data_IF_521356444737
#
_entry.id   IF_521356444737
#
_cell.length_a   1.000
_cell.length_b   1.000
_cell.length_c   1.000
_cell.angle_alpha   90.00
_cell.angle_beta   90.00
_cell.angle_gamma   90.00
#
_symmetry.space_group_name_H-M   'P 1'
#
loop_
_entity.id
_entity.type
_entity.pdbx_description
1 polymer ?
#
# COMPACT_ATOMS: atom_id res chain seq x y z
N UNK A 1 1.49 -5.35 -22.82
CA UNK A 1 -0.28 -5.55 -21.72
C UNK A 1 -0.57 -6.66 -21.86
N UNK A 2 -0.95 -7.74 -20.67
CA UNK A 2 -1.20 -8.43 -21.18
C UNK A 2 -2.63 -8.32 -20.21
N UNK A 3 -3.83 -9.47 -20.03
CA UNK A 3 -5.27 -9.63 -19.28
C UNK A 3 -4.87 -10.57 -18.15
N UNK A 4 -5.44 -10.42 -17.49
CA UNK A 4 -5.22 -11.75 -16.76
C UNK A 4 -6.87 -12.18 -16.15
N UNK A 5 -7.64 -13.30 -16.16
CA UNK A 5 -8.34 -13.91 -15.79
C UNK A 5 -8.43 -14.03 -14.22
N UNK A 6 -9.17 -13.41 -12.42
CA UNK A 6 -9.11 -13.75 -11.69
C UNK A 6 -10.16 -14.64 -11.20
N UNK A 7 -9.58 -15.50 -10.34
CA UNK A 7 -11.37 -16.13 -9.68
C UNK A 7 -10.97 -15.64 -8.37
N UNK A 8 -12.41 -15.31 -8.12
CA UNK A 8 -12.41 -14.60 -6.50
C UNK A 8 -13.75 -15.34 -5.46
N UNK A 9 -13.04 -15.73 -4.86
CA UNK A 9 -13.71 -16.33 -3.50
C UNK A 9 -13.58 -16.09 -2.44
N UNK A 10 -15.31 -15.45 -2.41
CA UNK A 10 -15.36 -14.51 -0.90
C UNK A 10 -15.15 -14.91 0.55
N UNK A 11 -14.99 -13.81 1.21
CA UNK A 11 -14.72 -14.11 2.67
C UNK A 11 -15.66 -13.45 3.48
N UNK A 12 -16.31 -14.08 4.29
CA UNK A 12 -17.44 -13.96 5.05
C UNK A 12 -16.99 -13.41 6.00
N UNK A 13 -16.49 -13.99 7.11
CA UNK A 13 -16.01 -13.75 8.17
C UNK A 13 -14.68 -13.08 8.30
N UNK A 14 -13.74 -12.68 9.01
CA UNK A 14 -12.99 -12.41 9.55
C UNK A 14 -11.94 -13.19 10.53
N UNK A 15 -12.35 -13.11 11.22
CA UNK A 15 -12.07 -14.69 12.59
C UNK A 15 -12.65 -15.81 11.99
N UNK A 16 -11.62 -16.83 11.70
CA UNK A 16 -12.15 -18.33 11.25
C UNK A 16 -13.41 -18.51 12.60
N UNK A 17 -14.28 -19.14 12.24
CA UNK A 17 -15.34 -19.74 12.84
C UNK A 17 -15.88 -18.67 13.50
N UNK A 18 -16.12 -17.59 13.79
CA UNK A 18 -16.68 -16.34 14.39
C UNK A 18 -17.29 -15.58 12.95
N UNK A 19 -18.28 -15.39 13.80
CA UNK A 19 -19.31 -14.05 13.39
C UNK A 19 -19.40 -12.84 13.62
N UNK A 20 -18.03 -12.47 14.74
CA UNK A 20 -17.19 -10.98 14.98
C UNK A 20 -17.22 -10.34 13.54
N UNK A 21 -17.65 -9.25 13.64
CA UNK A 21 -17.22 -8.25 12.79
C UNK A 21 -16.59 -7.07 13.07
N UNK A 22 -16.60 -6.74 14.98
CA UNK A 22 -15.62 -5.58 14.62
C UNK A 22 -14.42 -6.07 15.29
N UNK A 23 -13.15 -5.41 15.32
CA UNK A 23 -12.26 -5.38 15.31
C UNK A 23 -11.31 -4.12 15.61
N UNK A 24 -10.96 -3.98 17.26
CA UNK A 24 -10.70 -2.96 17.06
C UNK A 24 -11.75 -1.22 16.70
N UNK A 25 -10.94 -0.30 16.27
CA UNK A 25 -11.97 0.51 15.40
C UNK A 25 -12.52 0.05 14.27
N UNK A 26 -12.64 -0.94 13.64
CA UNK A 26 -12.59 -1.23 12.25
C UNK A 26 -13.62 -2.39 12.69
N UNK A 27 -14.45 -2.46 11.21
CA UNK A 27 -15.86 -3.11 11.17
C UNK A 27 -15.47 -4.24 9.73
N UNK A 28 -15.01 -5.38 9.86
CA UNK A 28 -15.17 -6.03 8.67
C UNK A 28 -16.58 -6.36 7.89
N UNK A 29 -16.31 -5.93 6.44
CA UNK A 29 -17.00 -5.75 5.33
C UNK A 29 -17.41 -6.96 4.99
N UNK A 30 -16.22 -7.61 4.47
CA UNK A 30 -15.89 -8.85 3.59
C UNK A 30 -14.61 -8.42 3.08
N UNK A 31 -14.51 -10.13 2.07
CA UNK A 31 -12.74 -10.20 1.12
C UNK A 31 -12.89 -11.09 0.31
N UNK A 32 -11.94 -10.91 -0.66
CA UNK A 32 -11.82 -12.34 -1.23
C UNK A 32 -10.52 -12.88 -1.16
N UNK A 33 -10.20 -14.30 -1.55
CA UNK A 33 -8.90 -14.79 -1.59
C UNK A 33 -9.45 -14.77 -3.40
N UNK A 34 -8.16 -14.40 -4.40
CA UNK A 34 -7.87 -14.31 -5.57
C UNK A 34 -6.82 -15.13 -5.94
N UNK A 35 -7.20 -15.37 -6.77
CA UNK A 35 -6.44 -16.95 -7.89
C UNK A 35 -6.32 -16.29 -9.57
N UNK A 36 -5.21 -17.15 -10.00
CA UNK A 36 -5.19 -17.10 -10.97
C UNK A 36 -3.90 -17.97 -11.71
N UNK A 37 -4.53 -18.79 -12.89
CA UNK A 37 -3.26 -19.98 -13.09
C UNK A 37 -2.19 -19.31 -14.07
N UNK A 38 -3.03 -17.53 -14.44
CA UNK A 38 -1.70 -16.97 -14.85
C UNK A 38 -0.15 -16.80 -14.17
N UNK A 39 0.95 -16.73 -15.13
CA UNK A 39 2.64 -16.34 -14.25
C UNK A 39 2.56 -15.48 -13.77
N UNK A 40 1.94 -14.40 -14.67
CA UNK A 40 2.48 -12.82 -13.63
C UNK A 40 1.41 -12.32 -12.55
N UNK A 41 0.09 -13.41 -12.46
CA UNK A 41 -0.34 -12.87 -11.39
C UNK A 41 0.07 -13.38 -10.09
N UNK A 42 -0.12 -12.54 -8.78
CA UNK A 42 0.61 -12.58 -7.37
C UNK A 42 1.86 -11.41 -7.03
N UNK A 43 2.30 -11.49 -5.71
CA UNK A 43 3.58 -10.10 -5.73
C UNK A 43 2.91 -8.96 -5.81
N UNK A 44 1.61 -8.72 -5.51
CA UNK A 44 1.11 -7.32 -5.13
C UNK A 44 1.67 -6.61 -3.80
N UNK A 45 2.08 -5.05 -4.28
CA UNK A 45 3.26 -4.54 -3.47
C UNK A 45 2.30 -3.28 -2.53
N UNK A 46 1.67 -2.67 -3.72
CA UNK A 46 0.66 -1.44 -3.24
C UNK A 46 -0.70 -1.36 -4.26
N UNK A 47 -1.65 -1.07 -3.74
CA UNK A 47 -3.19 -0.48 -4.33
C UNK A 47 -3.70 0.78 -4.00
N UNK A 48 -3.77 1.54 -5.24
CA UNK A 48 -4.46 3.00 -5.06
C UNK A 48 -6.12 2.77 -5.79
N UNK A 49 -7.25 2.86 -4.92
CA UNK A 49 -8.13 3.22 -5.96
C UNK A 49 -8.50 4.25 -6.59
N UNK A 50 -9.22 4.75 -8.01
CA UNK A 50 -9.61 5.97 -8.57
C UNK A 50 -10.31 6.44 -7.78
N UNK A 51 -10.81 8.09 -8.03
CA UNK A 51 -12.17 8.41 -7.28
C UNK A 51 -13.20 8.11 -7.72
N UNK A 52 -13.70 6.89 -8.28
CA UNK A 52 -15.21 6.79 -8.69
C UNK A 52 -15.21 5.28 -6.82
N UNK A 53 -14.07 5.15 -6.43
CA UNK A 53 -14.27 3.81 -4.91
C UNK A 53 -14.44 2.19 -5.70
N UNK A 54 -14.19 2.39 -7.36
CA UNK A 54 -14.59 0.89 -7.78
C UNK A 54 -12.99 0.30 -8.73
N UNK A 55 -12.57 1.27 -9.45
CA UNK A 55 -11.26 1.18 -10.54
C UNK A 55 -10.23 0.93 -9.31
N UNK A 56 -9.00 0.43 -9.81
CA UNK A 56 -7.80 0.86 -9.18
C UNK A 56 -6.91 0.13 -10.12
N UNK A 57 -5.15 1.08 -9.48
CA UNK A 57 -4.18 0.62 -9.81
C UNK A 57 -3.53 0.04 -8.50
N UNK A 58 -2.45 -1.04 -9.17
CA UNK A 58 -1.72 -1.59 -8.28
C UNK A 58 -0.64 -2.19 -8.68
N UNK A 59 0.50 -1.89 -8.22
CA UNK A 59 1.93 -2.32 -8.27
C UNK A 59 1.92 -3.90 -7.85
N UNK A 60 3.18 -4.77 -8.87
CA UNK A 60 3.69 -6.00 -8.56
C UNK A 60 5.50 -5.60 -8.00
N UNK A 61 5.97 -6.58 -7.01
CA UNK A 61 7.24 -6.60 -7.00
C UNK A 61 8.17 -6.26 -8.17
N UNK A 62 7.61 -7.05 -9.55
CA UNK A 62 8.06 -7.05 -10.82
C UNK A 62 8.01 -6.31 -11.57
N UNK A 63 7.81 -4.97 -11.33
CA UNK A 63 7.66 -3.65 -12.15
C UNK A 63 6.41 -3.97 -13.21
N UNK A 64 5.21 -4.06 -12.25
CA UNK A 64 4.43 -4.26 -13.38
C UNK A 64 2.81 -3.20 -12.62
N UNK A 65 2.44 -2.68 -13.28
CA UNK A 65 1.37 -1.43 -13.32
C UNK A 65 0.36 -2.76 -13.25
N UNK A 66 -0.62 -3.32 -12.68
CA UNK A 66 -1.78 -3.57 -12.34
C UNK A 66 -3.12 -2.87 -12.40
N UNK A 67 -3.97 -2.44 -13.50
CA UNK A 67 -5.68 -1.88 -13.87
C UNK A 67 -6.69 -2.73 -12.97
N UNK A 68 -7.36 -2.96 -12.26
CA UNK A 68 -9.03 -3.78 -12.31
C UNK A 68 -9.96 -3.13 -11.70
N UNK A 69 -11.13 -3.36 -11.55
CA UNK A 69 -11.83 -2.81 -10.74
C UNK A 69 -12.71 -4.11 -9.50
N UNK A 70 -13.21 -3.42 -8.13
CA UNK A 70 -13.72 -4.39 -7.34
C UNK A 70 -15.23 -4.70 -8.27
N UNK A 71 -15.78 -6.14 -7.91
CA UNK A 71 -17.25 -6.30 -7.83
C UNK A 71 -17.91 -6.86 -6.83
N UNK A 72 -19.17 -6.30 -6.67
CA UNK A 72 -20.03 -6.37 -5.23
C UNK A 72 -21.30 -7.28 -5.63
N UNK A 73 -21.62 -8.07 -4.59
CA UNK A 73 -23.23 -8.93 -4.75
C UNK A 73 -24.42 -7.78 -4.31
N UNK A 74 -25.12 -8.87 -4.60
CA UNK A 74 -26.49 -7.45 -4.86
C UNK A 74 -26.60 -6.80 -2.75
N UNK A 75 -26.00 -7.48 -2.30
CA UNK A 75 -26.22 -6.88 -0.82
C UNK A 75 -25.11 -6.09 -0.79
N UNK A 76 -24.03 -5.22 -1.96
CA UNK A 76 -22.89 -4.49 -1.68
C UNK A 76 -21.62 -4.92 -0.90
N UNK A 77 -21.75 -6.38 -0.75
CA UNK A 77 -20.23 -6.82 -0.31
C UNK A 77 -19.43 -7.48 -1.41
N UNK A 78 -18.33 -7.21 -1.23
CA UNK A 78 -17.38 -7.68 -2.13
C UNK A 78 -17.35 -9.42 -2.50
N UNK A 79 -17.46 -9.17 -3.83
CA UNK A 79 -18.15 -10.34 -4.41
C UNK A 79 -16.83 -10.83 -5.67
N UNK A 80 -16.20 -10.30 -6.07
CA UNK A 80 -14.51 -10.71 -6.82
C UNK A 80 -14.25 -9.18 -7.55
N UNK A 81 -13.60 -9.57 -8.45
CA UNK A 81 -12.69 -8.66 -9.32
C UNK A 81 -12.95 -8.73 -10.82
N UNK A 82 -12.83 -7.87 -11.79
CA UNK A 82 -12.88 -7.99 -13.00
C UNK A 82 -11.48 -8.61 -13.62
N UNK A 83 -11.45 -8.95 -14.66
CA UNK A 83 -10.27 -9.09 -15.72
C UNK A 83 -9.25 -7.69 -15.69
N UNK A 84 -8.21 -8.17 -14.93
CA UNK A 84 -6.98 -7.27 -14.26
C UNK A 84 -6.70 -6.79 -15.81
N UNK A 85 -5.83 -5.81 -16.09
CA UNK A 85 -4.62 -5.37 -17.29
C UNK A 85 -3.60 -5.15 -16.75
N UNK A 86 -2.34 -6.16 -16.86
CA UNK A 86 -1.07 -5.91 -16.47
C UNK A 86 -0.15 -5.18 -17.45
N UNK A 87 0.61 -4.39 -17.07
CA UNK A 87 1.56 -3.69 -18.06
C UNK A 87 2.91 -3.20 -17.37
N UNK A 88 3.64 -3.96 -18.00
CA UNK A 88 5.01 -3.95 -17.68
C UNK A 88 5.52 -2.00 -17.76
N UNK A 89 5.88 -1.73 -16.36
CA UNK A 89 6.84 -0.19 -16.27
C UNK A 89 7.50 -0.29 -17.61
N UNK A 90 7.79 1.09 -17.82
CA UNK A 90 9.01 1.47 -18.79
C UNK A 90 9.81 1.98 -17.96
N UNK A 91 11.39 1.82 -17.60
CA UNK A 91 12.34 1.95 -17.04
C UNK A 91 12.78 3.77 -17.87
N UNK A 92 13.21 4.29 -16.75
CA UNK A 92 14.28 5.66 -17.34
C UNK A 92 14.90 5.79 -18.55
N UNK A 93 15.74 4.27 -18.79
CA UNK A 93 16.30 4.39 -20.26
C UNK A 93 15.16 4.09 -21.48
N UNK A 94 13.96 3.35 -20.65
CA UNK A 94 12.51 3.60 -21.95
C UNK A 94 12.87 1.91 -22.32
N UNK A 95 13.60 1.40 -21.76
CA UNK A 95 13.43 -0.80 -21.51
C UNK A 95 12.04 -0.84 -20.37
N UNK A 96 11.26 -1.97 -20.98
CA UNK A 96 10.64 -3.11 -20.44
C UNK A 96 11.56 -4.15 -19.84
N UNK A 97 11.18 -4.86 -18.71
CA UNK A 97 12.09 -5.93 -17.85
C UNK A 97 13.56 -5.88 -17.91
N UNK A 98 13.72 -4.49 -17.46
CA UNK A 98 15.09 -4.20 -17.07
C UNK A 98 15.48 -5.43 -15.82
N UNK A 99 16.61 -5.22 -15.47
CA UNK A 99 16.86 -6.38 -14.51
C UNK A 99 16.40 -6.31 -13.18
N UNK A 100 15.60 -7.27 -12.67
CA UNK A 100 14.61 -7.10 -11.74
C UNK A 100 14.67 -6.27 -10.17
N UNK A 101 16.02 -5.99 -9.96
CA UNK A 101 16.67 -4.73 -9.16
C UNK A 101 16.19 -3.53 -9.24
N UNK A 102 15.83 -3.07 -10.96
CA UNK A 102 15.96 -1.67 -11.04
C UNK A 102 14.47 -1.36 -10.81
N UNK A 103 13.60 -2.37 -10.99
CA UNK A 103 12.13 -2.56 -11.28
C UNK A 103 11.29 -2.94 -9.98
N UNK A 104 11.98 -2.98 -8.93
CA UNK A 104 11.54 -3.45 -7.77
C UNK A 104 10.48 -2.41 -6.82
N UNK A 105 9.00 -2.67 -7.18
CA UNK A 105 8.18 -1.52 -7.07
C UNK A 105 7.49 -1.93 -5.83
N UNK A 106 7.49 -1.32 -5.00
CA UNK A 106 6.38 -1.06 -3.45
C UNK A 106 5.50 -0.41 -2.89
N UNK A 107 5.52 0.97 -3.06
CA UNK A 107 4.61 1.59 -2.76
C UNK A 107 3.76 2.48 -4.23
N UNK A 108 2.85 2.79 -4.32
CA UNK A 108 2.26 3.57 -5.26
C UNK A 108 1.31 4.86 -4.43
N UNK A 109 1.08 5.97 -5.50
CA UNK A 109 0.32 6.98 -5.00
C UNK A 109 -0.05 8.24 -6.16
N UNK A 110 -1.42 8.43 -6.07
CA UNK A 110 -2.02 9.84 -7.07
C UNK A 110 -1.33 10.76 -6.56
N UNK A 111 -0.40 11.70 -7.69
CA UNK A 111 -1.39 13.18 -7.37
C UNK A 111 -1.51 13.53 -8.16
N UNK A 112 -1.57 14.85 -8.22
CA UNK A 112 -2.31 16.02 -9.66
C UNK A 112 -1.38 15.54 -10.99
N UNK A 113 -0.12 15.60 -10.63
CA UNK A 113 1.17 15.38 -11.91
C UNK A 113 0.95 13.96 -12.15
N UNK A 114 0.24 12.86 -11.75
CA UNK A 114 0.26 12.03 -11.83
C UNK A 114 0.55 10.20 -11.32
N UNK A 115 1.35 9.73 -11.45
CA UNK A 115 1.42 8.18 -10.44
C UNK A 115 3.06 8.08 -9.72
N UNK A 116 2.98 8.86 -8.83
CA UNK A 116 4.38 8.08 -7.99
C UNK A 116 4.58 6.65 -7.78
N UNK A 117 5.72 6.07 -7.88
CA UNK A 117 6.10 4.73 -7.42
C UNK A 117 7.44 4.75 -7.07
N UNK A 118 7.33 3.78 -5.69
CA UNK A 118 8.87 4.10 -4.95
C UNK A 118 9.48 2.54 -5.62
N UNK A 119 10.60 2.20 -5.94
CA UNK A 119 11.17 1.07 -6.16
C UNK A 119 12.70 0.89 -5.07
N UNK A 120 12.88 -0.03 -4.93
CA UNK A 120 13.82 -1.30 -4.60
C UNK A 120 15.24 -1.58 -5.27
N UNK A 121 16.24 -1.68 -4.43
CA UNK A 121 17.61 -2.03 -5.16
C UNK A 121 18.14 -0.80 -5.61
N UNK A 122 17.15 0.10 -6.60
CA UNK A 122 17.74 1.46 -6.53
C UNK A 122 16.73 2.34 -6.04
N UNK A 123 16.68 2.76 -4.60
CA UNK A 123 16.04 3.55 -3.61
C UNK A 123 15.76 4.64 -4.62
N UNK A 124 14.61 5.37 -5.27
CA UNK A 124 14.11 5.87 -5.33
C UNK A 124 12.49 6.46 -5.72
N UNK A 125 11.97 7.31 -5.94
CA UNK A 125 10.58 7.76 -6.02
C UNK A 125 10.37 8.35 -7.64
N UNK A 126 9.79 7.57 -8.93
CA UNK A 126 9.47 8.02 -10.15
C UNK A 126 8.37 8.38 -10.11
N UNK A 127 7.88 9.65 -10.60
CA UNK A 127 6.81 9.94 -11.62
C UNK A 127 6.47 9.94 -12.50
N UNK A 128 5.57 8.41 -13.26
CA UNK A 128 4.64 8.00 -14.28
C UNK A 128 3.74 9.08 -14.85
N UNK A 129 3.30 9.39 -15.49
CA UNK A 129 2.16 10.23 -16.30
C UNK A 129 0.92 9.29 -16.10
N UNK A 130 -0.23 9.67 -15.82
CA UNK A 130 -1.84 9.10 -15.45
C UNK A 130 -2.85 9.59 -16.77
N UNK A 131 -2.87 8.18 -17.11
CA UNK A 131 -2.86 6.99 -17.16
C UNK A 131 -1.43 6.35 -17.27
N UNK A 132 -1.00 5.86 -16.48
CA UNK A 132 0.32 5.20 -16.60
C UNK A 132 1.03 4.13 -16.97
N UNK A 133 -0.23 3.10 -17.56
CA UNK A 133 -0.13 1.93 -18.47
C UNK A 133 0.26 2.37 -19.76
N UNK A 134 0.19 3.95 -20.22
CA UNK A 134 0.43 4.14 -21.40
C UNK A 134 1.44 3.73 -22.27
N UNK A 135 2.60 3.12 -22.08
CA UNK A 135 4.23 3.11 -22.14
C UNK A 135 4.64 4.03 -21.95
N UNK A 136 4.62 4.70 -21.27
CA UNK A 136 5.44 6.17 -21.43
C UNK A 136 6.55 6.11 -20.20
N UNK A 137 7.62 6.45 -20.32
CA UNK A 137 8.77 6.73 -19.32
C UNK A 137 8.19 7.59 -18.01
N UNK A 138 8.74 7.52 -16.72
CA UNK A 138 8.95 8.18 -15.82
C UNK A 138 9.16 9.46 -16.35
N UNK A 139 8.26 10.49 -16.02
CA UNK A 139 8.63 11.86 -16.06
C UNK A 139 9.46 12.55 -15.53
N UNK A 140 9.69 12.16 -14.13
CA UNK A 140 11.03 12.81 -13.61
C UNK A 140 11.30 11.24 -12.06
N UNK A 141 12.37 11.73 -11.76
CA UNK A 141 12.73 11.15 -10.13
C UNK A 141 12.58 12.38 -9.63
N UNK A 142 11.61 11.86 -8.42
CA UNK A 142 11.59 12.80 -7.18
C UNK A 142 12.42 12.47 -5.95
N UNK A 143 12.97 13.73 -5.68
CA UNK A 143 13.87 13.22 -4.52
C UNK A 143 13.50 12.89 -3.23
N UNK A 144 13.85 11.79 -3.07
CA UNK A 144 13.63 10.80 -1.43
C UNK A 144 13.79 11.99 -0.81
N UNK A 145 14.92 13.00 -0.28
CA UNK A 145 15.54 13.70 0.77
C UNK A 145 16.11 12.70 2.50
N UNK A 146 15.94 11.45 1.91
CA UNK A 146 16.55 10.25 2.87
C UNK A 146 17.91 9.86 2.01
N UNK A 147 19.06 10.16 2.81
CA UNK A 147 20.30 9.74 2.43
C UNK A 147 20.20 8.30 1.64
N UNK A 148 20.49 7.77 1.03
CA UNK A 148 20.29 6.22 0.12
C UNK A 148 21.53 5.53 1.06
N UNK A 149 22.67 5.73 1.82
CA UNK A 149 23.15 5.10 2.98
C UNK A 149 22.43 4.53 4.10
N UNK A 150 21.73 5.61 4.10
CA UNK A 150 20.43 5.01 5.56
C UNK A 150 19.49 3.91 4.77
N UNK A 151 19.48 3.47 3.98
CA UNK A 151 18.19 2.42 2.93
C UNK A 151 19.32 0.98 2.89
N UNK A 152 18.67 0.28 3.23
CA UNK A 152 19.14 -1.00 2.82
C UNK A 152 18.42 -1.63 1.85
N UNK A 153 19.71 -2.24 0.92
CA UNK A 153 19.52 -2.63 -0.60
C UNK A 153 18.06 -3.24 -0.54
N UNK A 154 17.61 -3.81 -0.23
CA UNK A 154 16.15 -4.63 -0.32
C UNK A 154 15.20 -4.53 1.09
N UNK A 155 15.27 -3.36 1.66
CA UNK A 155 14.42 -3.26 2.74
C UNK A 155 14.29 -1.64 2.92
N UNK A 156 13.97 -0.94 1.52
CA UNK A 156 13.83 0.62 1.01
C UNK A 156 12.63 1.45 1.52
N UNK A 157 12.31 1.54 0.45
CA UNK A 157 10.79 2.67 1.03
C UNK A 157 9.48 1.70 0.35
N UNK A 158 8.91 1.48 1.62
CA UNK A 158 8.00 0.37 1.12
C UNK A 158 6.71 1.17 0.74
N UNK A 159 6.45 2.85 1.84
CA UNK A 159 5.34 3.38 1.76
C UNK A 159 5.52 4.63 0.59
N UNK A 160 4.66 5.19 -0.28
CA UNK A 160 4.17 6.30 -0.82
C UNK A 160 3.07 6.72 -0.55
N UNK A 161 2.36 8.32 0.11
CA UNK A 161 1.36 8.13 0.09
C UNK A 161 1.37 9.76 -0.10
N UNK A 162 0.09 10.14 -0.57
CA UNK A 162 -0.38 11.73 -1.04
C UNK A 162 -1.34 12.28 -0.07
N UNK A 163 -0.70 13.19 0.40
CA UNK A 163 -1.95 13.86 1.13
C UNK A 163 -2.97 14.60 0.93
N UNK A 164 -4.25 15.03 1.78
CA UNK A 164 -5.21 15.64 0.94
C UNK A 164 -4.70 17.03 0.54
N UNK A 165 -5.31 18.00 -0.27
CA UNK A 165 -4.92 18.95 -0.60
C UNK A 165 -5.33 19.96 0.39
N UNK A 166 -6.31 19.72 1.25
CA UNK A 166 -7.44 20.90 2.36
C UNK A 166 -5.97 20.12 3.62
N UNK A 167 -5.46 19.40 3.89
CA UNK A 167 -4.62 18.99 5.11
C UNK A 167 -3.31 20.06 5.07
N UNK A 168 -2.53 19.86 6.27
CA UNK A 168 -1.52 20.73 6.60
C UNK A 168 -0.50 20.54 5.52
N UNK A 169 -0.37 19.08 5.08
CA UNK A 169 0.83 18.97 3.92
C UNK A 169 0.22 19.57 2.21
N UNK A 170 -0.83 19.98 1.95
CA UNK A 170 -1.13 20.52 0.62
C UNK A 170 -0.96 19.82 -0.48
N UNK A 171 -1.30 18.84 -0.25
CA UNK A 171 -1.08 17.27 -1.26
C UNK A 171 0.44 16.84 -1.38
N UNK A 172 1.58 17.30 -0.46
CA UNK A 172 2.05 16.57 -0.48
C UNK A 172 2.40 14.91 -0.22
N UNK A 173 3.29 14.46 -0.81
CA UNK A 173 3.40 13.41 -0.75
C UNK A 173 4.51 13.21 0.18
N UNK A 174 4.36 11.46 1.24
CA UNK A 174 4.84 11.32 2.25
C UNK A 174 5.72 9.88 1.85
N UNK A 175 6.83 9.79 2.26
CA UNK A 175 7.98 8.34 2.42
C UNK A 175 8.21 7.98 3.56
N UNK A 176 8.30 6.23 3.85
CA UNK A 176 8.73 5.76 4.78
C UNK A 176 9.44 4.77 4.54
N UNK A 177 10.34 4.18 5.27
CA UNK A 177 11.28 3.02 5.05
C UNK A 177 10.64 2.03 5.79
N UNK A 178 11.00 1.16 5.29
CA UNK A 178 10.54 -0.44 5.90
C UNK A 178 10.96 -0.99 7.31
N UNK A 179 12.42 -1.65 7.33
CA UNK A 179 13.01 -1.86 8.64
C UNK A 179 14.46 -1.16 8.57
N UNK A 180 14.87 -0.05 7.41
CA UNK A 180 16.00 0.62 7.67
C UNK A 180 15.81 2.03 8.87
N UNK A 181 16.45 1.76 9.69
CA UNK A 181 16.44 2.36 10.84
C UNK A 181 17.67 3.57 11.07
N UNK A 182 16.86 4.82 11.14
CA UNK A 182 18.18 5.57 11.99
C UNK A 182 18.47 5.33 13.24
N UNK A 183 19.26 6.35 13.87
CA UNK A 183 20.38 6.19 15.01
C UNK A 183 19.59 6.44 15.43
N UNK A 184 18.33 6.37 16.01
CA UNK A 184 17.59 5.98 16.96
C UNK A 184 16.92 5.23 17.40
N UNK A 185 17.00 3.99 15.93
CA UNK A 185 15.52 2.94 16.04
C UNK A 185 15.02 3.44 15.57
N UNK A 186 14.42 4.82 14.67
CA UNK A 186 13.40 4.96 14.14
C UNK A 186 13.29 4.64 12.81
N UNK A 187 12.17 4.60 11.93
CA UNK A 187 11.56 4.13 10.76
C UNK A 187 12.24 5.61 9.63
N UNK A 188 13.26 5.79 8.84
CA UNK A 188 13.01 7.32 8.22
C UNK A 188 11.97 7.37 7.72
N UNK A 189 11.60 8.51 7.25
CA UNK A 189 10.21 9.31 7.24
C UNK A 189 11.06 10.95 5.80
N UNK A 190 10.13 11.24 5.03
CA UNK A 190 9.94 12.52 4.28
C UNK A 190 8.97 13.01 4.08
N UNK A 191 9.02 14.42 3.78
CA UNK A 191 8.02 14.97 3.02
C UNK A 191 8.56 15.34 1.62
N UNK A 192 8.03 14.94 0.69
CA UNK A 192 8.58 15.15 -1.00
C UNK A 192 8.55 16.98 -1.29
N UNK A 193 7.59 17.27 -0.58
CA UNK A 193 6.97 18.76 -1.70
C UNK A 193 6.05 19.84 -0.49
N UNK A 194 5.72 20.42 -1.05
CA UNK A 194 4.94 21.63 -0.39
C UNK A 194 5.91 22.67 0.85
N UNK A 195 5.08 23.53 1.82
CA UNK A 195 5.61 23.74 3.07
C UNK A 195 6.76 23.80 3.94
N UNK A 196 5.88 21.92 4.21
CA UNK A 196 7.02 20.98 5.26
C UNK A 196 7.47 20.22 4.64
N UNK A 197 7.92 20.36 3.39
CA UNK A 197 9.74 19.42 2.83
C UNK A 197 10.53 19.46 3.88
N UNK A 198 10.92 18.06 3.91
CA UNK A 198 11.54 17.70 4.88
C UNK A 198 11.84 16.05 5.44
N UNK A 199 12.89 15.82 6.00
CA UNK A 199 12.90 14.28 6.88
C UNK A 199 12.05 14.16 8.20
N UNK A 200 11.64 13.37 8.48
CA UNK A 200 11.18 13.30 9.73
C UNK A 200 11.55 11.83 10.30
N UNK A 201 10.93 11.08 11.57
CA UNK A 201 10.93 9.81 11.40
C UNK A 201 9.61 9.02 11.98
N UNK A 202 9.09 7.96 11.65
CA UNK A 202 8.47 6.75 12.20
C UNK A 202 8.92 6.76 13.47
N UNK A 203 8.38 6.71 14.90
CA UNK A 203 8.74 5.51 15.93
C UNK A 203 8.58 3.83 15.62
N UNK A 204 9.74 2.82 15.58
CA UNK A 204 9.56 1.87 15.56
C UNK A 204 9.00 1.15 16.66
N UNK A 205 7.90 0.15 16.51
CA UNK A 205 7.50 -0.04 17.85
C UNK A 205 7.08 -1.60 17.58
N UNK A 206 7.88 -2.32 18.39
CA UNK A 206 7.85 -4.06 18.66
C UNK A 206 8.93 -4.75 17.45
N UNK A 207 8.01 -5.38 16.32
CA UNK A 207 8.93 -6.49 15.52
C UNK A 207 7.90 -6.21 14.15
N UNK A 208 7.17 -4.97 14.30
CA UNK A 208 6.53 -5.01 13.06
C UNK A 208 6.77 -3.55 12.00
N UNK A 209 7.19 -3.53 10.63
CA UNK A 209 7.80 -3.23 9.75
C UNK A 209 6.62 -2.37 8.52
N UNK A 210 7.00 -1.06 8.29
CA UNK A 210 6.49 -0.37 7.76
C UNK A 210 6.06 -1.53 6.13
N UNK A 211 5.34 -1.67 5.63
CA UNK A 211 4.70 -2.01 4.38
C UNK A 211 4.14 -1.00 3.15
N UNK A 212 2.67 -0.15 3.73
CA UNK A 212 2.32 1.09 2.95
C UNK A 212 1.50 1.46 3.86
N UNK A 213 1.06 3.12 3.66
CA UNK A 213 0.13 4.15 4.34
C UNK A 213 -0.86 4.32 3.04
N UNK A 214 -2.18 5.01 3.78
CA UNK A 214 -2.63 6.11 3.23
C UNK A 214 -3.58 6.72 3.93
N UNK A 215 -4.08 8.30 3.20
CA UNK A 215 -4.25 9.52 4.37
C UNK A 215 -5.89 9.24 3.86
N UNK A 216 -6.20 9.65 5.63
CA UNK A 216 -7.69 9.21 5.60
C UNK A 216 -7.98 11.14 5.12
N UNK A 217 -9.41 11.12 4.70
CA UNK A 217 -9.80 12.79 4.02
C UNK A 217 -9.42 13.63 5.52
N UNK A 218 -9.54 13.49 6.37
CA UNK A 218 -9.25 14.10 7.38
C UNK A 218 -7.48 14.57 7.48
N UNK A 219 -7.03 14.37 7.06
CA UNK A 219 -5.43 14.27 6.88
C UNK A 219 -4.36 13.44 7.53
N UNK A 220 -4.91 12.73 8.21
CA UNK A 220 -4.28 11.79 9.03
C UNK A 220 -3.40 10.43 8.57
N UNK A 221 -2.63 9.92 8.96
CA UNK A 221 -1.84 8.79 7.80
C UNK A 221 -1.82 7.79 8.65
N UNK A 222 -2.78 6.54 7.84
CA UNK A 222 -2.96 5.35 8.20
C UNK A 222 -1.48 4.37 7.65
N UNK A 223 -1.04 4.21 8.94
CA UNK A 223 -0.22 3.12 8.48
C UNK A 223 -0.18 2.05 8.66
N UNK A 224 -0.08 0.81 7.29
CA UNK A 224 0.23 -0.42 7.16
C UNK A 224 1.27 -1.33 8.30
N UNK A 225 1.52 -2.06 8.89
CA UNK A 225 2.48 -2.50 9.47
C UNK A 225 2.13 -3.66 9.85
N UNK A 226 3.47 -4.72 9.09
CA UNK A 226 3.42 -6.27 9.01
C UNK A 226 4.70 -7.00 10.07
N UNK A 227 4.61 -8.39 10.48
CA UNK A 227 5.29 -8.78 10.91
C UNK A 227 5.13 -10.07 10.37
N UNK A 228 6.44 -10.48 10.50
CA UNK A 228 6.39 -11.94 9.96
C UNK A 228 7.69 -12.67 10.23
N UNK A 229 7.51 -13.70 11.34
CA UNK A 229 9.44 -14.30 11.87
C UNK A 229 8.53 -15.93 12.21
N UNK A 230 9.31 -16.83 12.25
CA UNK A 230 9.15 -18.01 12.27
C UNK A 230 8.36 -18.32 13.93
N UNK A 231 9.07 -17.25 14.96
CA UNK A 231 8.16 -16.68 16.24
C UNK A 231 7.27 -16.90 16.47
N UNK A 232 6.97 -15.63 15.76
CA UNK A 232 5.68 -14.66 16.21
C UNK A 232 4.65 -15.20 15.22
N UNK A 233 5.22 -15.85 14.12
CA UNK A 233 3.62 -15.78 13.18
C UNK A 233 3.77 -14.62 12.05
N UNK A 234 2.97 -14.53 11.41
CA UNK A 234 2.43 -13.70 10.52
C UNK A 234 1.40 -13.00 11.38
N UNK A 235 1.29 -11.37 11.62
CA UNK A 235 0.71 -10.51 11.93
C UNK A 235 0.56 -9.41 11.19
N UNK A 236 -0.70 -8.47 10.94
CA UNK A 236 -0.64 -7.33 10.46
C UNK A 236 -1.12 -6.05 11.66
N UNK A 237 -0.43 -4.78 11.57
CA UNK A 237 -1.70 -3.77 12.46
C UNK A 237 -1.76 -2.20 11.63
N UNK A 238 -2.62 -1.78 11.90
CA UNK A 238 -2.78 -0.19 11.24
C UNK A 238 -2.92 0.95 12.26
N UNK A 239 -1.61 1.47 12.30
CA UNK A 239 -1.58 2.79 13.26
C UNK A 239 -1.81 4.19 12.35
N UNK A 240 -2.68 5.03 12.96
CA UNK A 240 -3.20 6.31 12.58
C UNK A 240 -2.17 7.21 13.36
N UNK A 241 -1.33 7.64 12.33
CA UNK A 241 -0.41 9.12 12.49
C UNK A 241 -1.49 10.41 12.63
N UNK A 242 -1.25 11.14 13.68
CA UNK A 242 -2.04 12.29 13.54
C UNK A 242 -1.18 13.27 12.37
N UNK A 243 -2.04 13.91 11.22
CA UNK A 243 -1.30 14.62 9.90
C UNK A 243 -0.61 16.05 10.51
N UNK A 244 -1.10 16.54 11.72
CA UNK A 244 -0.48 17.58 11.88
C UNK A 244 0.98 17.87 12.85
N UNK A 245 1.32 16.16 12.70
CA UNK A 245 2.52 15.94 13.97
C UNK A 245 3.82 15.82 12.26
N UNK A 246 2.92 15.15 11.38
CA UNK A 246 4.29 15.15 10.05
C UNK A 246 4.60 16.52 9.57
N UNK A 247 5.91 16.47 10.28
CA UNK A 247 6.58 17.70 10.02
C UNK A 247 8.04 17.40 10.30
N UNK A 248 9.05 18.54 9.28
CA UNK A 248 10.76 18.27 9.69
C UNK A 248 10.96 18.11 11.15
N UNK A 249 12.09 17.32 11.07
CA UNK A 249 12.66 16.62 12.21
C UNK A 249 11.64 16.26 13.73
N UNK A 250 10.45 16.19 13.45
CA UNK A 250 9.26 15.40 14.08
C UNK A 250 9.66 13.94 14.27
N UNK A 251 9.57 13.42 15.44
CA UNK A 251 9.27 11.37 15.53
C UNK A 251 7.71 11.65 16.15
N UNK A 252 7.34 11.03 15.10
CA UNK A 252 5.86 10.66 15.22
C UNK A 252 5.65 9.28 15.30
N UNK A 253 4.05 8.83 16.02
CA UNK A 253 3.86 8.23 16.53
C UNK A 253 2.31 8.10 16.94
N UNK A 254 1.55 6.86 17.12
CA UNK A 254 0.07 7.15 17.22
C UNK A 254 -0.81 5.69 17.07
N UNK A 255 -2.18 5.67 17.93
CA UNK A 255 -3.04 4.73 18.25
C UNK A 255 -2.78 3.82 17.43
N UNK A 256 -2.99 2.39 17.42
CA UNK A 256 -3.44 1.25 16.86
C UNK A 256 -4.65 1.11 16.51
N UNK A 257 -5.51 1.17 15.10
CA UNK A 257 -6.72 1.40 15.25
C UNK A 257 -7.33 -0.68 14.68
N UNK A 258 -6.39 -1.40 14.34
CA UNK A 258 -6.35 -2.81 14.20
C UNK A 258 -5.33 -3.07 14.52
N UNK A 259 -5.13 -4.74 15.23
CA UNK A 259 -4.42 -5.92 15.24
C UNK A 259 -5.22 -7.01 14.89
N UNK A 260 -3.95 -8.07 14.08
CA UNK A 260 -4.58 -9.14 13.43
C UNK A 260 -3.64 -9.81 13.60
N UNK A 261 -3.90 -11.60 13.64
CA UNK A 261 -2.59 -11.90 13.31
C UNK A 261 -3.44 -13.54 12.81
N UNK A 262 -3.15 -15.25 13.01
CA UNK A 262 -3.05 -16.05 12.66
C UNK A 262 -4.37 -16.78 12.78
N UNK A 263 -4.92 -16.31 13.64
CA UNK A 263 -6.11 -16.39 14.34
C UNK A 263 -7.70 -15.89 13.01
N UNK A 264 -6.94 -15.01 12.71
CA UNK A 264 -7.55 -14.09 11.35
C UNK A 264 -7.94 -14.59 9.73
N UNK A 265 -8.68 -14.18 9.28
CA UNK A 265 -8.00 -14.23 7.53
C UNK A 265 -7.09 -13.54 6.65
N UNK A 266 -6.07 -13.63 7.51
CA UNK A 266 -4.85 -12.94 6.95
C UNK A 266 -3.15 -13.84 6.26
N UNK A 267 -2.69 -12.52 5.60
CA UNK A 267 -1.81 -13.14 4.51
C UNK A 267 -0.98 -12.19 4.73
N UNK A 268 0.32 -12.25 4.42
CA UNK A 268 1.62 -11.40 3.84
C UNK A 268 0.64 -9.38 3.42
N UNK A 269 -0.37 -8.95 4.25
CA UNK A 269 -0.46 -7.92 4.18
C UNK A 269 0.25 -6.57 3.64
N UNK A 270 0.83 -5.93 2.51
CA UNK A 270 1.63 -5.01 1.95
C UNK A 270 0.86 -3.75 1.53
N UNK A 271 -0.54 -4.01 1.05
CA UNK A 271 -0.99 -2.93 0.21
C UNK A 271 -2.23 -2.18 1.21
N UNK A 272 -2.40 -0.83 1.47
CA UNK A 272 -3.55 -0.28 1.71
C UNK A 272 -4.13 0.95 1.05
N UNK A 273 -5.04 1.39 1.09
CA UNK A 273 -5.75 2.05 0.39
C UNK A 273 -7.25 3.02 1.21
N UNK A 274 -7.69 3.68 1.06
CA UNK A 274 -8.77 4.60 2.20
C UNK A 274 -9.37 4.96 1.09
N UNK A 275 -10.84 5.09 0.99
CA UNK A 275 -12.16 5.21 -0.10
C UNK A 275 -13.16 6.05 0.85
N UNK A 276 -13.92 6.66 0.65
CA UNK A 276 -14.85 7.04 0.67
C UNK A 276 -16.06 6.17 -0.15
N UNK A 277 -16.50 5.20 1.12
CA UNK A 277 -17.57 4.29 0.71
C UNK A 277 -19.46 5.30 -0.08
N UNK A 278 -20.20 4.10 -0.57
CA UNK A 278 -20.78 4.81 -0.92
C UNK A 278 -22.50 5.23 -0.05
N UNK A 279 -22.02 5.26 1.09
CA UNK A 279 -22.97 5.66 2.44
C UNK A 279 -22.30 7.21 2.96
N UNK A 280 -21.42 7.26 2.45
CA UNK A 280 -20.21 8.48 3.09
C UNK A 280 -18.94 8.33 3.92
N UNK A 281 -19.04 6.88 4.72
CA UNK A 281 -18.10 6.16 5.96
C UNK A 281 -16.95 5.75 4.85
N UNK A 282 -15.97 5.80 5.61
CA UNK A 282 -14.54 5.23 5.55
C UNK A 282 -14.06 4.43 5.58
N UNK A 283 -13.89 3.46 4.16
CA UNK A 283 -13.37 2.26 4.22
C UNK A 283 -12.05 1.92 3.38
N UNK A 284 -11.62 1.32 4.27
CA UNK A 284 -10.03 0.79 3.96
C UNK A 284 -10.15 -0.55 3.22
N UNK A 285 -9.27 -0.47 2.47
CA UNK A 285 -9.13 -2.10 1.45
C UNK A 285 -7.28 -2.47 1.66
N UNK A 286 -7.35 -3.65 2.32
CA UNK A 286 -6.21 -4.02 2.39
C UNK A 286 -5.97 -5.38 1.66
N UNK A 287 -4.64 -5.48 0.66
CA UNK A 287 -4.26 -6.49 -0.35
C UNK A 287 -2.89 -7.40 0.12
N UNK A 288 -2.74 -8.59 0.13
CA UNK A 288 -1.88 -9.17 0.23
C UNK A 288 -0.44 -9.26 -1.02
N UNK A 289 0.48 -9.24 -0.36
CA UNK A 289 1.77 -10.03 -0.94
C UNK A 289 1.47 -12.14 -1.20
N UNK A 290 1.31 -12.27 -1.85
CA UNK A 290 1.74 -14.16 -1.92
C UNK A 290 3.06 -14.63 -1.98
N UNK A 291 4.17 -13.89 -1.98
CA UNK A 291 5.41 -13.66 -2.74
C UNK A 291 5.80 -14.79 -3.82
N UNK A 292 4.40 -14.68 -4.60
CA UNK A 292 4.53 -15.84 -5.14
C UNK A 292 4.66 -17.55 -5.10
N UNK A 293 3.86 -17.84 -3.55
CA UNK A 293 4.29 -18.89 -2.85
C UNK A 293 2.93 -19.76 -2.96
N UNK A 294 3.37 -20.95 -2.88
CA UNK A 294 1.89 -21.98 -2.24
C UNK A 294 1.29 -21.93 -1.86
N UNK A 295 1.39 -21.10 -0.55
CA UNK A 295 1.67 -21.82 1.09
C UNK A 295 0.76 -19.98 1.07
N UNK A 296 0.79 -18.96 0.84
CA UNK A 296 0.47 -17.63 0.89
C UNK A 296 -0.31 -17.35 0.43
N UNK A 297 -1.09 -16.25 0.16
CA UNK A 297 -2.80 -15.84 -0.67
C UNK A 297 -2.68 -14.59 -0.94
N UNK A 298 -2.99 -14.86 -2.54
CA UNK A 298 -3.29 -13.09 -2.98
C UNK A 298 -4.89 -12.84 -2.64
N UNK A 299 -4.80 -11.95 -1.12
CA UNK A 299 -6.05 -11.55 -0.30
C UNK A 299 -6.12 -9.75 -0.80
N UNK A 300 -7.85 -9.64 -0.88
CA UNK A 300 -8.16 -8.22 -0.66
C UNK A 300 -9.47 -8.03 0.34
N UNK A 301 -8.91 -7.64 1.32
CA UNK A 301 -9.97 -7.28 2.32
C UNK A 301 -10.86 -6.06 2.27
N UNK A 302 -11.89 -5.48 2.74
CA UNK A 302 -12.19 -4.71 3.16
C UNK A 302 -13.01 -4.40 4.93
N UNK A 303 -12.98 -3.15 5.16
CA UNK A 303 -12.72 -2.59 6.45
C UNK A 303 -13.75 -1.36 6.44
N UNK A 304 -14.47 -1.15 7.51
CA UNK A 304 -15.32 0.28 7.71
C UNK A 304 -14.35 0.33 8.87
N UNK A 305 -14.20 1.48 9.02
CA UNK A 305 -13.08 2.44 9.82
C UNK A 305 -14.44 3.10 10.59
N UNK A 306 -14.87 2.87 11.90
CA UNK A 306 -15.44 3.04 13.30
C UNK A 306 -15.22 4.80 13.40
N UNK A 307 -16.23 5.65 13.78
CA UNK A 307 -16.21 6.57 14.47
C UNK A 307 -15.64 7.00 15.69
#
# INVERSE_FOLDING_TARGET
METITVSSRPIESFRFGSGTTRFGQLEFLGGLVMRSSHPLFGALSSIRFRPDGRRFLAVMDSGHFVEGRIERDGQGRLSGVSTLKVTPMIDRSGRTGGAKRSMDSEGLAFTPEGVLVSFEGLHRVDLYPDPAVESARPLRTVPILIPRGMLENNRGLETVAAAPADSPLKGAAVVVAEESLDGQGNHPAAILDGPLKGRFSVRHRDRYLVTDGAFLPDGDLLLLERRFTVTDGLGFRIRRIDGRTLKPDAVVDGPVLIEANMSEQIDNMEGLDVVTGPDGDTRLFLISDDNRSLLQRSLMLEFRLLP
#
